data_IF_145800293893
#
_entry.id   IF_145800293893
#
_cell.length_a   1.000
_cell.length_b   1.000
_cell.length_c   1.000
_cell.angle_alpha   90.00
_cell.angle_beta   90.00
_cell.angle_gamma   90.00
#
_symmetry.space_group_name_H-M   'P 1'
#
loop_
_entity.id
_entity.type
_entity.pdbx_description
1 polymer ?
#
# COMPACT_ATOMS: atom_id res chain seq x y z
N UNK A 1 0.23 -8.61 19.61
CA UNK A 1 0.45 -10.19 19.07
C UNK A 1 2.34 -10.82 19.63
N UNK A 2 1.93 -11.76 20.79
CA UNK A 2 3.13 -12.30 21.40
C UNK A 2 3.71 -13.12 20.02
N UNK A 3 4.94 -13.79 19.98
CA UNK A 3 5.24 -14.52 19.14
C UNK A 3 7.18 -14.61 19.55
N UNK A 4 7.21 -16.36 19.29
CA UNK A 4 8.59 -16.67 19.00
C UNK A 4 9.31 -16.61 17.95
N UNK A 5 10.28 -15.81 17.50
CA UNK A 5 11.38 -16.13 16.83
C UNK A 5 12.24 -17.58 16.70
N UNK A 6 11.99 -18.38 15.54
CA UNK A 6 13.03 -19.66 15.17
C UNK A 6 14.38 -19.32 14.33
N UNK A 7 15.60 -19.02 14.93
CA UNK A 7 16.88 -18.87 14.40
C UNK A 7 17.27 -19.73 13.14
N UNK A 8 16.44 -21.21 12.94
CA UNK A 8 16.78 -22.06 12.31
C UNK A 8 15.81 -21.83 11.27
N UNK A 9 14.98 -20.87 10.79
CA UNK A 9 14.01 -20.79 10.07
C UNK A 9 14.62 -19.88 8.54
N UNK A 10 15.63 -19.34 8.79
CA UNK A 10 16.14 -18.05 8.04
C UNK A 10 16.25 -18.75 6.61
N UNK A 11 15.71 -18.30 5.68
CA UNK A 11 15.78 -18.96 4.02
C UNK A 11 14.69 -19.39 4.17
N UNK A 12 13.76 -20.14 4.55
CA UNK A 12 12.14 -20.96 4.70
C UNK A 12 12.19 -22.43 4.76
N UNK A 13 13.78 -22.64 4.77
CA UNK A 13 13.96 -23.79 4.97
C UNK A 13 14.36 -24.21 6.42
N UNK A 14 13.62 -25.39 7.22
CA UNK A 14 14.21 -25.32 8.88
C UNK A 14 14.69 -27.26 9.00
N UNK A 15 15.79 -27.57 9.91
CA UNK A 15 16.22 -28.31 9.54
C UNK A 15 15.49 -29.97 10.24
N UNK A 16 14.16 -29.20 11.06
CA UNK A 16 12.90 -30.24 11.25
C UNK A 16 11.81 -30.67 9.73
N UNK A 17 12.40 -30.02 9.13
CA UNK A 17 11.31 -30.59 7.67
C UNK A 17 10.11 -29.84 7.85
N UNK A 18 9.81 -28.71 8.58
CA UNK A 18 8.78 -28.01 8.58
C UNK A 18 8.19 -26.88 7.61
N UNK A 19 6.97 -26.86 7.18
CA UNK A 19 6.80 -26.42 5.88
C UNK A 19 5.99 -24.73 6.77
N UNK A 20 6.67 -23.66 6.04
CA UNK A 20 5.89 -22.10 6.25
C UNK A 20 4.95 -21.88 5.45
N UNK A 21 3.43 -21.98 5.50
CA UNK A 21 2.69 -21.59 4.44
C UNK A 21 2.75 -20.77 4.12
N UNK A 22 3.12 -19.75 4.43
CA UNK A 22 3.16 -17.85 3.42
C UNK A 22 4.08 -17.18 4.75
N UNK A 23 4.52 -15.92 4.03
CA UNK A 23 5.42 -14.85 4.54
C UNK A 23 4.33 -13.59 4.15
N UNK A 24 5.10 -12.55 5.16
CA UNK A 24 4.25 -11.38 5.78
C UNK A 24 5.59 -10.13 5.50
N UNK A 25 5.79 -9.26 5.05
CA UNK A 25 6.25 -8.15 5.18
C UNK A 25 5.95 -7.77 6.54
N UNK A 26 7.09 -6.87 6.87
CA UNK A 26 7.03 -5.88 8.67
C UNK A 26 8.26 -5.14 8.28
N UNK A 27 8.10 -4.28 9.38
CA UNK A 27 8.85 -3.35 9.75
C UNK A 27 9.26 -3.30 11.73
N UNK A 28 10.89 -2.48 11.27
CA UNK A 28 11.01 -2.94 13.15
C UNK A 28 10.53 -1.62 13.78
N UNK A 29 10.12 -1.88 14.99
CA UNK A 29 8.91 -0.72 15.59
C UNK A 29 9.80 0.18 16.06
N UNK A 30 11.11 -0.15 16.52
CA UNK A 30 12.08 1.39 16.47
C UNK A 30 13.21 1.77 15.40
N UNK A 31 12.87 0.73 14.50
CA UNK A 31 14.22 1.18 13.66
C UNK A 31 13.20 1.45 12.29
N UNK A 32 12.19 2.31 11.99
CA UNK A 32 11.65 2.73 11.21
C UNK A 32 11.50 4.37 10.71
N UNK A 33 11.10 4.39 9.69
CA UNK A 33 10.66 5.53 9.04
C UNK A 33 9.01 6.33 9.04
N UNK A 34 8.72 7.03 9.77
CA UNK A 34 7.33 7.45 9.17
C UNK A 34 6.84 8.42 8.13
N UNK A 35 5.95 7.51 7.86
CA UNK A 35 5.68 7.76 6.17
C UNK A 35 4.06 8.42 6.11
N UNK A 36 3.82 9.27 5.38
CA UNK A 36 2.27 9.12 4.34
C UNK A 36 1.85 8.81 2.98
N UNK A 37 1.23 7.84 3.69
CA UNK A 37 0.56 7.02 2.01
C UNK A 37 -0.53 7.85 1.39
N UNK A 38 -0.68 8.40 0.28
CA UNK A 38 -2.15 8.48 -0.28
C UNK A 38 -2.38 7.09 -0.81
N UNK A 39 -3.71 6.77 -0.34
CA UNK A 39 -4.06 5.15 -1.56
C UNK A 39 -5.65 6.26 -2.41
N UNK A 40 -5.33 5.74 -3.41
CA UNK A 40 -5.98 6.33 -4.78
C UNK A 40 -6.86 5.16 -5.17
N UNK A 41 -8.36 5.51 -5.03
CA UNK A 41 -9.55 4.88 -5.71
C UNK A 41 -9.88 5.86 -7.13
N UNK A 42 -11.05 5.23 -7.84
CA UNK A 42 -11.66 5.97 -8.82
C UNK A 42 -12.00 6.99 -8.51
N UNK A 43 -11.88 8.54 -9.29
CA UNK A 43 -12.07 9.58 -8.71
C UNK A 43 -13.56 10.05 -8.98
N UNK A 44 -14.63 8.80 -9.96
CA UNK A 44 -16.04 9.12 -9.93
C UNK A 44 -16.56 7.68 -9.77
N UNK A 45 -17.72 7.59 -9.29
CA UNK A 45 -18.43 6.42 -8.72
C UNK A 45 -19.38 5.85 -9.87
N UNK A 46 -19.32 6.59 -11.13
CA UNK A 46 -19.69 6.10 -12.35
C UNK A 46 -19.01 5.78 -13.30
N UNK A 47 -19.27 4.76 -14.09
CA UNK A 47 -18.27 4.90 -15.43
C UNK A 47 -17.97 6.06 -16.91
N UNK A 48 -19.51 6.61 -16.47
CA UNK A 48 -19.57 7.92 -17.51
C UNK A 48 -20.15 8.87 -15.97
N UNK A 49 -19.05 9.76 -15.85
CA UNK A 49 -19.24 10.96 -15.15
C UNK A 49 -20.38 11.68 -15.53
N UNK A 50 -20.91 12.03 -16.90
CA UNK A 50 -21.72 12.94 -17.17
C UNK A 50 -23.35 12.12 -16.99
N UNK A 51 -23.41 11.02 -16.28
CA UNK A 51 -24.77 10.04 -16.54
C UNK A 51 -24.94 10.94 -14.82
N UNK A 52 -25.45 11.64 -15.23
CA UNK A 52 -26.12 12.53 -13.98
C UNK A 52 -28.07 12.74 -13.93
N UNK A 53 -28.87 12.76 -12.86
CA UNK A 53 -30.25 12.96 -12.68
C UNK A 53 -30.49 14.63 -13.47
N UNK A 54 -31.63 15.07 -13.73
CA UNK A 54 -31.91 16.02 -14.34
C UNK A 54 -31.60 16.71 -12.93
N UNK A 55 -31.11 18.36 -13.05
CA UNK A 55 -30.86 19.40 -12.21
C UNK A 55 -29.49 18.95 -11.43
N UNK A 56 -28.67 17.61 -11.95
CA UNK A 56 -27.23 17.38 -11.06
C UNK A 56 -26.03 17.46 -12.10
N UNK A 57 -25.14 16.95 -11.85
CA UNK A 57 -23.80 17.38 -12.73
C UNK A 57 -23.23 16.34 -12.26
N UNK A 58 -22.00 16.30 -13.11
CA UNK A 58 -20.75 15.33 -12.75
C UNK A 58 -20.30 15.02 -11.63
N UNK A 59 -20.22 16.55 -11.12
CA UNK A 59 -20.00 16.44 -9.14
C UNK A 59 -20.76 15.49 -8.15
N UNK A 60 -21.47 15.40 -8.60
CA UNK A 60 -22.69 14.95 -8.14
C UNK A 60 -21.99 12.89 -7.87
N UNK A 61 -21.17 12.45 -8.97
CA UNK A 61 -20.91 11.06 -9.11
C UNK A 61 -19.50 11.07 -8.36
N UNK A 62 -18.64 12.58 -8.23
CA UNK A 62 -17.46 12.24 -7.06
C UNK A 62 -17.20 11.56 -6.35
N UNK A 63 -16.65 10.30 -6.07
CA UNK A 63 -16.28 9.23 -4.88
C UNK A 63 -15.37 10.11 -3.76
N UNK A 64 -15.92 10.71 -2.90
CA UNK A 64 -15.57 10.97 -1.44
C UNK A 64 -14.31 10.17 -0.88
N UNK A 65 -14.04 8.92 -0.94
CA UNK A 65 -13.24 8.03 -0.93
C UNK A 65 -11.82 7.79 -2.14
N UNK A 66 -12.51 8.17 -2.78
CA UNK A 66 -10.75 8.44 -4.22
C UNK A 66 -9.30 8.79 -3.72
N UNK A 67 -9.61 9.29 -2.60
CA UNK A 67 -8.38 9.10 -1.66
C UNK A 67 -8.34 9.63 -0.69
N UNK A 68 -7.71 8.43 0.16
CA UNK A 68 -7.39 8.10 1.64
C UNK A 68 -5.58 8.58 2.39
N UNK A 69 -5.82 9.17 2.99
CA UNK A 69 -4.33 9.68 3.73
C UNK A 69 -4.11 8.22 5.00
N UNK A 70 -3.06 7.43 5.04
CA UNK A 70 -2.86 6.76 6.05
C UNK A 70 -1.46 6.73 6.48
N UNK A 71 -1.54 6.98 7.92
CA UNK A 71 0.11 6.66 8.23
C UNK A 71 0.63 5.51 8.35
N UNK A 72 2.05 5.64 7.75
CA UNK A 72 2.45 4.27 7.93
C UNK A 72 3.75 4.28 8.44
N UNK A 73 4.76 3.14 8.70
CA UNK A 73 6.02 3.00 8.72
C UNK A 73 6.29 2.36 7.87
N UNK A 74 8.05 2.86 7.05
CA UNK A 74 8.85 2.26 6.48
C UNK A 74 10.09 1.80 6.85
N UNK A 75 10.79 1.02 6.44
CA UNK A 75 12.12 0.45 6.33
C UNK A 75 13.24 1.87 6.22
N UNK A 76 14.27 1.48 6.81
CA UNK A 76 15.23 3.03 7.07
C UNK A 76 15.87 3.66 6.25
N UNK A 77 15.85 2.53 4.89
CA UNK A 77 16.21 2.84 3.54
C UNK A 77 15.73 3.93 2.69
N UNK A 78 14.06 3.85 3.38
CA UNK A 78 13.24 4.87 2.46
C UNK A 78 13.92 6.54 2.99
N UNK A 79 14.43 6.71 3.65
CA UNK A 79 14.88 8.26 4.23
C UNK A 79 15.38 8.57 3.28
N UNK A 80 16.06 8.15 2.34
CA UNK A 80 16.64 8.78 1.63
C UNK A 80 16.11 8.73 -0.01
N UNK A 81 14.99 8.76 0.01
CA UNK A 81 14.27 8.53 -1.18
C UNK A 81 13.69 10.00 -1.68
N UNK A 82 13.87 10.40 -2.90
CA UNK A 82 13.33 10.93 -3.59
C UNK A 82 12.32 11.69 -4.19
N UNK A 83 11.71 12.58 -4.75
CA UNK A 83 10.84 12.66 -5.31
C UNK A 83 10.59 12.49 -7.08
N UNK A 84 9.93 11.43 -7.01
CA UNK A 84 9.53 10.95 -8.10
C UNK A 84 10.46 9.38 -8.24
N UNK A 85 10.98 9.02 -6.84
CA UNK A 85 11.60 7.28 -7.11
C UNK A 85 10.34 6.60 -7.08
N UNK A 86 10.45 5.05 -7.27
CA UNK A 86 9.38 4.20 -7.75
C UNK A 86 9.99 3.25 -6.52
N UNK A 87 8.44 2.62 -5.44
CA UNK A 87 8.88 1.66 -4.92
C UNK A 87 8.16 0.42 -5.01
N UNK A 88 8.46 -1.03 -5.20
CA UNK A 88 7.17 -2.19 -4.58
C UNK A 88 7.12 -1.85 -2.82
N UNK A 89 5.92 -1.52 -2.20
CA UNK A 89 5.69 -1.76 -1.62
C UNK A 89 5.12 -3.68 -1.37
N UNK A 90 6.10 -4.50 -0.62
CA UNK A 90 6.01 -5.84 -0.60
C UNK A 90 4.33 -5.78 -0.20
N UNK A 91 3.77 -6.93 -0.90
CA UNK A 91 2.15 -7.12 -0.75
C UNK A 91 1.24 -6.52 -0.79
N UNK A 92 1.76 -5.04 -0.86
CA UNK A 92 0.61 -4.00 -0.95
C UNK A 92 0.38 -3.46 -2.22
N UNK A 93 1.51 -2.93 -3.27
CA UNK A 93 1.48 -1.97 -4.63
C UNK A 93 2.93 -1.37 -5.38
N UNK A 94 2.37 -0.92 -5.88
CA UNK A 94 3.41 0.34 -6.63
C UNK A 94 3.09 1.22 -5.85
N UNK A 95 3.90 2.74 -5.44
CA UNK A 95 4.30 3.84 -4.93
C UNK A 95 5.43 4.58 -5.74
N UNK A 96 4.83 5.46 -5.52
CA UNK A 96 5.77 7.12 -6.14
C UNK A 96 6.09 7.85 -5.11
N UNK A 97 7.14 8.21 -4.38
CA UNK A 97 7.70 9.79 -3.97
C UNK A 97 6.81 10.77 -4.13
N UNK A 98 5.81 11.05 -3.38
CA UNK A 98 5.63 12.57 -3.89
C UNK A 98 6.52 13.50 -3.85
N UNK A 99 6.05 14.62 -5.00
CA UNK A 99 6.62 16.01 -4.78
C UNK A 99 6.59 16.89 -3.48
N UNK A 100 5.25 16.47 -2.46
CA UNK A 100 5.26 17.19 -1.39
C UNK A 100 6.07 16.72 -0.19
N UNK A 101 6.98 15.72 -0.62
CA UNK A 101 8.13 14.90 0.63
C UNK A 101 8.73 16.07 0.76
N UNK A 102 9.27 15.91 2.23
CA UNK A 102 10.52 16.48 2.41
C UNK A 102 11.44 15.53 3.22
N UNK A 103 12.80 15.99 3.86
CA UNK A 103 13.58 15.10 4.69
C UNK A 103 13.06 14.85 5.67
N UNK A 104 12.17 15.92 6.49
CA UNK A 104 11.64 15.13 7.82
C UNK A 104 10.33 14.11 7.47
N UNK A 105 9.54 14.38 6.22
CA UNK A 105 8.06 14.30 5.93
C UNK A 105 8.12 13.63 5.11
N UNK A 106 8.15 12.08 4.09
CA UNK A 106 8.12 11.22 3.73
C UNK A 106 6.64 11.12 3.11
N UNK A 107 5.84 11.39 1.84
CA UNK A 107 4.73 11.20 1.31
C UNK A 107 4.88 10.24 0.14
N UNK A 108 4.30 9.35 -0.18
CA UNK A 108 3.86 8.08 -1.05
C UNK A 108 2.45 7.96 -1.59
N UNK A 109 2.76 8.28 -2.71
CA UNK A 109 1.23 8.13 -3.58
C UNK A 109 1.16 7.10 -3.94
N UNK A 110 0.42 6.21 -3.61
CA UNK A 110 -0.34 4.57 -4.31
C UNK A 110 -0.32 4.39 -5.86
N UNK A 111 0.57 4.29 -6.58
CA UNK A 111 0.21 4.30 -7.73
C UNK A 111 -0.46 3.33 -8.64
N UNK A 112 -0.50 2.36 -8.11
CA UNK A 112 -1.40 0.78 -8.53
C UNK A 112 -1.47 -0.39 -7.47
N UNK A 113 -2.76 -1.08 -6.96
CA UNK A 113 -2.15 -2.09 -6.14
C UNK A 113 -1.92 -3.76 -6.73
N UNK A 114 -1.41 -4.12 -5.95
CA UNK A 114 -0.99 -5.81 -6.88
C UNK A 114 -2.12 -6.22 -6.63
N UNK A 115 -2.05 -7.26 -8.33
CA UNK A 115 -3.18 -7.89 -8.72
C UNK A 115 -3.74 -9.04 -7.65
N UNK A 116 -4.99 -8.70 -7.16
CA UNK A 116 -5.84 -9.37 -6.53
C UNK A 116 -6.29 -10.82 -7.19
N UNK A 117 -5.58 -11.97 -7.34
CA UNK A 117 -6.13 -13.04 -7.83
C UNK A 117 -6.54 -13.86 -6.78
N UNK A 118 -6.89 -13.53 -5.54
CA UNK A 118 -7.68 -14.39 -4.56
C UNK A 118 -9.38 -14.29 -4.61
N UNK A 119 -9.33 -12.60 -4.80
CA UNK A 119 -10.76 -12.35 -4.86
C UNK A 119 -11.66 -12.29 -6.07
N UNK A 120 -10.63 -13.40 -6.95
CA UNK A 120 -11.44 -13.52 -7.91
C UNK A 120 -11.86 -14.94 -8.48
N UNK A 121 -11.13 -15.90 -7.08
CA UNK A 121 -11.56 -17.30 -6.83
C UNK A 121 -12.44 -17.45 -6.16
N UNK A 122 -13.29 -16.57 -5.24
CA UNK A 122 -14.26 -16.59 -4.21
C UNK A 122 -15.71 -16.26 -5.36
N UNK A 123 -15.54 -15.07 -5.93
CA UNK A 123 -16.42 -14.72 -7.11
C UNK A 123 -16.85 -16.29 -7.47
N UNK A 124 -16.71 -17.34 -7.96
CA UNK A 124 -16.45 -18.02 -8.64
C UNK A 124 -17.05 -19.23 -7.96
#
# INVERSE_FOLDING_TARGET
>A
IQAAFDPESRGGSTPDGRKVKGTIHWVSATENVPLEVRAYEQLFLKPNPDDAGEGQTFLDNLNSESEKVIRAYGELELAGAEPGDRFQFERKGYYTVDPDSTTEALVFNQTVTLRDSWAKKQKK
#
